data_IF_336928284614
#
_entry.id   IF_336928284614
#
_cell.length_a   1.000
_cell.length_b   1.000
_cell.length_c   1.000
_cell.angle_alpha   90.00
_cell.angle_beta   90.00
_cell.angle_gamma   90.00
#
_symmetry.space_group_name_H-M   'P 1'
#
loop_
_entity.id
_entity.type
_entity.pdbx_description
1 polymer ?
#
# COMPACT_ATOMS: atom_id res chain seq x y z
N UNK A 1 1.57 22.06 33.96
CA UNK A 1 2.45 22.08 32.71
C UNK A 1 3.61 22.31 33.37
N UNK A 2 4.88 21.97 33.04
CA UNK A 2 6.03 22.09 33.83
C UNK A 2 6.73 23.65 33.15
N UNK A 3 7.03 24.14 34.23
CA UNK A 3 7.34 26.03 33.34
C UNK A 3 8.72 25.74 33.05
N UNK A 4 9.75 24.65 32.69
CA UNK A 4 10.53 25.18 31.62
C UNK A 4 9.78 24.35 30.18
N UNK A 5 9.19 23.93 30.11
CA UNK A 5 7.66 23.67 28.55
C UNK A 5 7.74 24.91 28.25
N UNK A 6 6.62 25.84 29.16
CA UNK A 6 6.52 27.05 28.96
C UNK A 6 7.22 28.33 28.45
N UNK A 7 8.70 27.83 29.18
CA UNK A 7 9.41 29.13 28.54
C UNK A 7 10.66 28.19 27.37
N UNK A 8 10.59 27.42 27.22
CA UNK A 8 10.67 26.56 25.77
C UNK A 8 9.99 27.24 24.86
N UNK A 9 8.65 27.30 24.80
CA UNK A 9 7.26 27.31 23.94
C UNK A 9 7.24 29.05 23.46
N UNK A 10 7.99 29.50 24.26
CA UNK A 10 7.88 31.67 24.59
C UNK A 10 9.22 31.45 24.20
N UNK A 11 10.41 31.14 24.11
CA UNK A 11 11.82 30.67 23.30
C UNK A 11 11.41 31.04 22.07
N UNK A 12 11.02 29.84 21.36
CA UNK A 12 10.06 29.45 20.20
C UNK A 12 9.62 30.47 19.36
N UNK A 13 8.62 30.77 20.28
CA UNK A 13 7.36 31.45 19.73
C UNK A 13 8.11 32.93 20.00
N UNK A 14 8.95 33.52 20.07
CA UNK A 14 10.14 34.86 20.37
C UNK A 14 10.94 34.94 19.22
N UNK A 15 11.87 33.84 18.93
CA UNK A 15 12.55 33.68 17.93
C UNK A 15 12.06 33.25 16.45
N UNK A 16 11.17 33.17 16.22
CA UNK A 16 10.14 32.70 15.27
C UNK A 16 9.41 34.34 15.12
N UNK A 17 8.91 35.13 16.05
CA UNK A 17 8.51 36.51 15.59
C UNK A 17 9.75 37.14 15.52
N UNK A 18 10.77 37.21 16.11
CA UNK A 18 11.94 38.09 15.77
C UNK A 18 12.85 37.88 14.03
N UNK A 19 12.81 36.40 13.73
CA UNK A 19 13.00 36.36 12.97
C UNK A 19 12.23 36.71 11.27
N UNK A 20 10.64 36.26 11.67
CA UNK A 20 9.61 36.84 10.50
C UNK A 20 9.48 38.84 10.83
N UNK A 21 9.70 39.01 11.93
CA UNK A 21 10.13 40.62 11.79
C UNK A 21 11.41 41.61 11.37
N UNK A 22 12.13 40.44 11.51
CA UNK A 22 13.43 40.84 10.68
C UNK A 22 13.67 40.88 9.49
N UNK A 23 12.59 39.62 8.94
CA UNK A 23 12.63 39.74 7.08
C UNK A 23 11.52 40.90 6.81
N UNK A 24 10.66 41.06 7.67
CA UNK A 24 9.68 41.92 7.32
C UNK A 24 10.30 43.60 7.52
N UNK A 25 11.44 43.64 8.64
CA UNK A 25 11.38 44.92 8.65
C UNK A 25 12.70 45.82 7.81
N UNK A 26 13.73 44.24 7.33
CA UNK A 26 15.01 44.69 6.80
C UNK A 26 14.75 44.71 4.80
N UNK A 27 13.19 44.71 4.81
CA UNK A 27 13.59 44.67 3.01
C UNK A 27 12.35 45.07 2.77
N UNK A 28 11.91 46.76 2.92
CA UNK A 28 10.59 47.03 2.46
C UNK A 28 10.49 46.95 0.55
N UNK A 29 11.20 46.74 0.05
CA UNK A 29 11.09 46.49 -1.07
C UNK A 29 10.89 45.53 -1.94
N UNK A 30 10.91 44.31 -1.08
CA UNK A 30 10.98 42.91 -1.50
C UNK A 30 9.58 42.48 -2.23
N UNK A 31 8.45 43.31 -1.57
CA UNK A 31 7.03 42.92 -1.67
C UNK A 31 6.73 43.52 -3.02
N UNK A 32 6.81 43.32 -4.01
CA UNK A 32 6.36 44.22 -5.71
C UNK A 32 4.47 43.39 -5.18
N UNK A 33 3.95 44.69 -4.97
CA UNK A 33 2.78 44.84 -4.99
C UNK A 33 1.89 44.77 -6.13
N UNK A 34 2.63 45.02 -7.19
CA UNK A 34 2.62 45.05 -8.90
C UNK A 34 2.92 43.83 -9.53
N UNK A 35 2.32 42.83 -9.35
CA UNK A 35 2.71 41.50 -10.05
C UNK A 35 1.42 41.43 -11.07
N UNK A 36 1.53 41.78 -12.38
CA UNK A 36 0.36 41.70 -13.36
C UNK A 36 0.16 40.47 -13.31
N UNK A 37 0.68 39.52 -12.83
CA UNK A 37 0.31 37.77 -12.90
C UNK A 37 -0.68 37.28 -11.83
N UNK A 38 -1.11 38.59 -10.99
CA UNK A 38 -1.52 38.02 -9.64
C UNK A 38 -2.80 37.47 -9.99
N UNK A 39 -3.57 35.79 -9.47
CA UNK A 39 -4.51 35.60 -10.12
C UNK A 39 -4.78 34.64 -11.39
N UNK A 40 -3.37 34.66 -12.17
CA UNK A 40 -3.60 33.73 -13.14
C UNK A 40 -2.94 32.21 -13.13
N UNK A 41 -3.16 31.58 -13.58
CA UNK A 41 -2.97 29.57 -13.61
C UNK A 41 -1.11 30.00 -13.42
N UNK A 42 -0.49 29.50 -11.99
CA UNK A 42 1.22 29.17 -12.02
C UNK A 42 1.56 28.09 -13.34
N UNK A 43 0.32 27.37 -13.48
CA UNK A 43 0.56 26.21 -14.54
C UNK A 43 -0.19 26.58 -15.82
N UNK A 44 0.06 26.72 -16.79
CA UNK A 44 -0.01 26.60 -18.16
C UNK A 44 -1.29 25.46 -18.30
N UNK A 45 -2.62 26.16 -18.52
CA UNK A 45 -3.68 24.18 -18.30
C UNK A 45 -3.41 23.74 -19.83
N UNK A 46 -3.01 22.67 -19.83
CA UNK A 46 -2.83 21.32 -21.10
C UNK A 46 -4.34 20.51 -20.81
N UNK A 47 -3.64 19.72 -21.58
CA UNK A 47 -4.80 18.28 -21.93
C UNK A 47 -4.05 17.39 -21.36
N UNK A 48 -5.27 16.31 -20.52
CA UNK A 48 -4.53 15.42 -19.70
C UNK A 48 -4.20 14.52 -20.83
N UNK A 49 -4.67 14.30 -22.06
CA UNK A 49 -3.90 13.19 -22.65
C UNK A 49 -2.96 13.69 -23.48
N UNK A 50 -1.95 14.43 -23.22
CA UNK A 50 -0.88 15.26 -23.67
C UNK A 50 0.17 15.01 -22.55
N UNK A 51 -0.33 14.10 -21.44
CA UNK A 51 0.67 13.84 -20.38
C UNK A 51 1.51 12.69 -20.92
N UNK A 52 2.86 12.45 -20.68
CA UNK A 52 3.64 11.19 -21.08
C UNK A 52 4.01 10.99 -19.27
N UNK A 53 4.59 11.65 -18.83
CA UNK A 53 5.17 11.58 -17.70
C UNK A 53 5.23 12.04 -16.38
N UNK A 54 4.59 11.61 -15.38
CA UNK A 54 4.30 12.79 -13.94
C UNK A 54 5.60 11.96 -13.17
N UNK A 55 6.87 12.69 -12.37
CA UNK A 55 7.33 12.48 -11.04
C UNK A 55 7.66 13.05 -10.41
N UNK A 56 7.41 12.59 -9.03
CA UNK A 56 7.14 12.89 -7.89
C UNK A 56 8.40 12.84 -7.12
N UNK A 57 8.65 13.74 -6.37
CA UNK A 57 10.38 13.18 -5.56
C UNK A 57 10.30 14.22 -4.19
N UNK A 58 10.73 13.29 -3.21
CA UNK A 58 10.92 13.84 -1.98
C UNK A 58 12.41 13.61 -1.42
N UNK A 59 12.44 13.91 -0.02
CA UNK A 59 13.45 13.82 0.79
C UNK A 59 13.78 11.71 0.82
N UNK A 60 12.54 11.06 0.41
CA UNK A 60 13.01 9.74 1.20
C UNK A 60 12.76 9.31 -0.06
N UNK A 61 11.51 9.09 -0.70
CA UNK A 61 11.00 7.99 -1.95
C UNK A 61 10.65 9.41 -3.29
N UNK A 62 10.79 8.57 -4.39
CA UNK A 62 10.65 8.79 -6.18
C UNK A 62 9.85 8.12 -6.52
N UNK A 63 8.17 8.60 -7.30
CA UNK A 63 7.05 8.03 -7.96
C UNK A 63 7.28 8.77 -9.50
N UNK A 64 8.02 7.77 -10.62
CA UNK A 64 7.56 7.74 -11.62
C UNK A 64 6.78 7.39 -12.39
N UNK A 65 5.54 8.24 -12.85
CA UNK A 65 4.21 7.31 -13.35
C UNK A 65 4.53 7.70 -14.84
N UNK A 66 3.83 6.96 -15.85
CA UNK A 66 4.15 6.94 -17.35
C UNK A 66 2.56 6.25 -17.84
N UNK A 67 2.67 7.31 -18.99
CA UNK A 67 1.37 6.92 -19.88
C UNK A 67 1.83 5.82 -20.57
N UNK A 68 0.85 4.03 -20.53
CA UNK A 68 0.99 3.30 -22.00
C UNK A 68 -0.15 3.55 -22.67
N UNK A 69 -0.07 2.54 -23.52
CA UNK A 69 -1.77 2.06 -24.71
C UNK A 69 -2.47 1.59 -23.37
N UNK A 70 -2.46 0.72 -22.40
CA UNK A 70 -2.92 0.00 -21.30
C UNK A 70 -3.21 0.75 -20.17
N UNK A 71 -2.83 2.27 -20.27
CA UNK A 71 -3.29 3.25 -19.15
C UNK A 71 -1.86 3.34 -17.78
N UNK A 72 -2.04 4.02 -16.97
CA UNK A 72 -1.06 4.50 -16.64
C UNK A 72 0.00 3.62 -15.49
N UNK A 73 1.38 3.64 -15.53
CA UNK A 73 2.02 2.38 -14.85
C UNK A 73 3.07 3.20 -13.58
N UNK A 74 3.36 2.68 -12.96
CA UNK A 74 4.98 3.05 -12.17
C UNK A 74 5.67 2.23 -12.59
N UNK A 75 6.41 3.54 -13.36
CA UNK A 75 8.01 3.11 -14.30
C UNK A 75 9.06 2.63 -13.63
N UNK A 76 8.90 3.29 -12.42
CA UNK A 76 10.04 2.75 -11.34
C UNK A 76 10.14 1.13 -10.43
N UNK A 77 8.25 0.55 -10.59
CA UNK A 77 8.34 -0.34 -10.24
C UNK A 77 8.16 -0.87 -11.37
N UNK A 78 8.85 -1.48 -12.25
CA UNK A 78 8.78 -2.42 -13.54
C UNK A 78 7.43 -2.22 -14.34
N UNK A 79 6.95 -1.06 -14.85
CA UNK A 79 5.96 -0.59 -15.52
C UNK A 79 4.63 -1.35 -14.58
N UNK A 80 4.65 -1.56 -13.39
CA UNK A 80 3.68 -1.89 -13.23
C UNK A 80 2.26 -1.11 -12.54
N UNK A 81 1.17 -1.54 -13.28
CA UNK A 81 0.01 -1.02 -13.21
C UNK A 81 -0.67 -0.10 -12.03
N UNK A 82 -0.96 1.37 -11.79
CA UNK A 82 -1.74 1.99 -10.84
C UNK A 82 -2.73 1.42 -10.41
N UNK A 83 -3.19 1.68 -9.13
CA UNK A 83 -4.85 1.14 -8.57
C UNK A 83 -5.88 1.93 -9.46
N UNK A 84 -5.43 3.81 -9.09
CA UNK A 84 -6.49 4.49 -9.25
C UNK A 84 -6.27 5.01 -10.20
N UNK A 85 -6.29 5.57 -11.75
CA UNK A 85 -5.94 6.13 -12.74
C UNK A 85 -6.44 7.65 -12.63
N UNK A 86 -8.00 7.89 -11.73
CA UNK A 86 -8.42 8.82 -11.53
C UNK A 86 -7.92 9.49 -10.62
N UNK A 87 -6.96 9.18 -9.60
CA UNK A 87 -6.14 9.94 -8.76
C UNK A 87 -5.07 10.73 -9.63
N UNK A 88 -4.45 10.26 -10.91
CA UNK A 88 -3.52 10.97 -11.94
C UNK A 88 -4.35 12.12 -12.41
N UNK A 89 -5.72 11.81 -12.88
CA UNK A 89 -6.32 13.25 -13.32
C UNK A 89 -6.80 14.03 -12.13
N UNK A 90 -6.47 13.62 -11.00
CA UNK A 90 -6.88 14.63 -9.76
C UNK A 90 -5.68 15.66 -9.52
N UNK A 91 -4.39 15.08 -9.50
CA UNK A 91 -3.67 15.27 -9.28
C UNK A 91 -3.16 16.71 -10.56
N UNK A 92 -3.12 16.21 -11.82
CA UNK A 92 -3.07 17.33 -13.00
C UNK A 92 -4.22 18.58 -12.87
N UNK A 93 -5.34 18.23 -12.53
CA UNK A 93 -6.04 18.89 -12.01
C UNK A 93 -5.71 20.36 -11.17
N UNK A 94 -5.50 19.92 -10.11
CA UNK A 94 -4.75 20.57 -8.70
C UNK A 94 -3.79 21.02 -9.57
N UNK A 95 -2.84 20.28 -9.93
CA UNK A 95 -1.70 21.47 -10.38
C UNK A 95 -1.93 22.69 -11.78
N UNK A 96 -2.86 22.47 -12.34
CA UNK A 96 -3.80 23.52 -13.26
C UNK A 96 -3.94 24.21 -12.47
N UNK A 97 -4.96 24.08 -11.80
CA UNK A 97 -5.80 24.84 -10.63
C UNK A 97 -4.79 25.93 -10.24
N UNK A 98 -3.42 25.64 -9.70
CA UNK A 98 -2.85 27.06 -8.61
C UNK A 98 -2.70 27.61 -9.58
N UNK A 99 -3.08 29.45 -8.68
CA UNK A 99 -3.02 30.56 -8.78
C UNK A 99 -2.07 31.20 -8.39
N UNK A 100 -1.30 32.31 -9.08
CA UNK A 100 -0.22 32.89 -8.48
C UNK A 100 -1.04 33.89 -7.66
N UNK A 101 -0.33 33.98 -6.36
CA UNK A 101 -0.16 34.64 -5.08
C UNK A 101 0.17 35.61 -5.11
N UNK A 102 1.80 35.98 -4.06
CA UNK A 102 2.39 36.55 -3.72
C UNK A 102 4.08 36.21 -4.61
N UNK A 103 4.38 37.12 -5.08
CA UNK A 103 5.75 37.07 -5.61
C UNK A 103 6.60 36.45 -4.02
N UNK A 104 7.69 35.63 -3.81
CA UNK A 104 8.51 36.12 -2.89
C UNK A 104 9.65 36.32 -3.44
N UNK A 105 10.45 37.28 -3.44
CA UNK A 105 11.76 37.26 -3.30
C UNK A 105 13.03 36.56 -2.24
N UNK A 106 13.69 35.72 -2.55
CA UNK A 106 14.20 34.73 -1.88
C UNK A 106 15.41 34.06 -2.67
N UNK A 107 16.43 34.73 -1.90
CA UNK A 107 18.05 33.98 -2.26
C UNK A 107 18.15 32.55 -2.13
N UNK A 108 19.03 32.16 -2.90
CA UNK A 108 19.59 30.36 -2.68
C UNK A 108 19.41 29.77 -1.44
N UNK A 109 20.30 30.95 -0.65
CA UNK A 109 20.77 30.46 0.77
C UNK A 109 19.41 30.61 1.96
N UNK A 110 18.07 30.89 1.43
CA UNK A 110 16.83 31.11 2.34
C UNK A 110 16.01 29.94 1.94
N UNK A 111 16.35 29.11 0.54
CA UNK A 111 15.04 28.27 0.66
C UNK A 111 15.28 26.97 1.68
N UNK A 112 16.28 26.62 2.50
CA UNK A 112 16.07 26.37 4.04
C UNK A 112 15.36 26.19 4.36
N UNK A 113 14.87 28.08 4.31
CA UNK A 113 13.92 28.48 5.44
C UNK A 113 12.38 28.07 5.01
N UNK A 114 12.07 27.64 4.02
CA UNK A 114 10.95 28.08 3.55
C UNK A 114 10.59 26.80 2.95
N UNK A 115 11.49 25.42 3.10
CA UNK A 115 11.53 24.34 2.62
C UNK A 115 11.38 24.35 1.58
N UNK A 116 11.85 24.71 0.31
CA UNK A 116 12.53 24.67 -0.89
C UNK A 116 13.57 23.89 -1.37
N UNK A 117 14.66 23.66 -0.39
CA UNK A 117 15.44 23.24 -1.17
C UNK A 117 15.10 21.77 -1.80
N UNK A 118 15.95 21.24 -2.83
CA UNK A 118 15.81 20.48 -3.63
C UNK A 118 15.67 19.04 -3.31
N UNK A 119 14.74 17.94 -3.16
CA UNK A 119 15.06 16.74 -2.68
C UNK A 119 16.62 16.11 -2.90
N UNK A 120 17.25 16.61 -3.85
CA UNK A 120 18.64 16.20 -3.72
C UNK A 120 19.78 16.72 -2.36
N UNK A 121 19.31 17.88 -2.45
CA UNK A 121 20.33 18.70 -1.42
C UNK A 121 20.41 18.85 0.31
N UNK A 122 20.49 16.77 0.32
CA UNK A 122 20.75 16.31 1.35
C UNK A 122 21.99 16.76 2.75
N UNK A 123 22.93 17.04 1.81
CA UNK A 123 23.77 17.85 2.91
C UNK A 123 23.43 19.61 3.52
N UNK A 124 22.94 20.55 2.36
CA UNK A 124 22.18 21.17 2.77
C UNK A 124 20.95 21.54 4.10
N UNK A 125 20.33 20.17 3.59
CA UNK A 125 19.52 20.17 4.32
C UNK A 125 19.73 19.60 5.89
N UNK A 126 20.64 18.68 6.13
CA UNK A 126 21.43 18.54 7.22
C UNK A 126 22.21 19.59 8.16
N UNK A 127 23.05 20.27 7.21
CA UNK A 127 23.27 21.67 7.75
C UNK A 127 22.55 22.85 8.19
N UNK A 128 20.79 22.83 7.77
CA UNK A 128 20.22 23.76 8.05
C UNK A 128 20.12 22.89 9.55
N UNK A 129 19.57 21.61 9.78
CA UNK A 129 18.71 20.90 10.63
C UNK A 129 19.61 20.96 12.14
N UNK A 130 20.84 21.07 12.00
CA UNK A 130 21.77 21.13 12.91
C UNK A 130 22.12 22.39 13.38
N UNK A 131 22.01 23.56 12.17
CA UNK A 131 22.06 24.53 12.97
C UNK A 131 20.96 25.28 13.75
N UNK A 132 19.32 24.76 13.93
CA UNK A 132 18.23 24.90 14.26
C UNK A 132 18.34 23.66 15.47
N UNK A 133 18.50 22.84 15.53
CA UNK A 133 19.04 21.93 16.59
C UNK A 133 20.21 22.57 17.77
N UNK A 134 21.16 23.44 17.55
CA UNK A 134 22.34 24.19 18.38
C UNK A 134 21.27 25.38 18.72
N UNK A 135 20.38 26.16 18.38
CA UNK A 135 19.55 26.89 18.63
C UNK A 135 18.05 26.67 19.52
N UNK A 136 18.36 25.49 19.61
CA UNK A 136 17.36 24.73 20.74
C UNK A 136 15.98 24.34 19.73
N UNK A 137 16.30 24.05 18.60
CA UNK A 137 15.14 23.72 18.21
C UNK A 137 14.81 22.08 18.02
N UNK A 138 14.23 21.06 18.97
CA UNK A 138 13.74 19.41 19.22
C UNK A 138 13.22 19.23 17.97
N UNK A 139 13.57 17.91 17.18
CA UNK A 139 13.57 17.76 16.10
C UNK A 139 12.93 18.61 15.02
N UNK A 140 13.45 19.26 14.39
CA UNK A 140 13.48 20.25 13.08
C UNK A 140 13.14 19.63 11.80
N UNK A 141 12.02 19.75 11.13
CA UNK A 141 11.46 19.16 9.96
C UNK A 141 12.45 19.26 8.82
N UNK A 142 12.27 18.94 7.78
CA UNK A 142 13.58 18.64 6.80
C UNK A 142 12.79 19.86 6.03
N UNK A 143 13.62 20.59 5.70
CA UNK A 143 13.42 22.14 4.48
C UNK A 143 13.86 21.43 3.48
N UNK A 144 13.55 20.49 2.93
CA UNK A 144 13.64 20.11 1.19
C UNK A 144 12.02 20.07 0.74
N UNK A 145 11.64 20.54 -0.23
CA UNK A 145 10.64 20.61 -0.27
C UNK A 145 9.75 19.17 -1.58
N UNK A 146 8.94 18.94 -2.32
CA UNK A 146 8.60 17.72 -3.32
C UNK A 146 8.47 18.67 -4.36
N UNK A 147 9.39 17.73 -4.99
CA UNK A 147 9.48 18.08 -7.11
C UNK A 147 8.62 17.50 -7.32
N UNK A 148 7.93 18.26 -8.44
CA UNK A 148 6.28 17.85 -9.26
C UNK A 148 7.14 18.25 -10.82
N UNK A 149 7.29 16.85 -11.26
CA UNK A 149 7.55 17.44 -13.02
C UNK A 149 6.71 17.30 -13.85
N UNK A 150 6.33 17.24 -14.91
CA UNK A 150 4.86 16.52 -15.37
C UNK A 150 5.98 16.99 -16.98
N UNK A 151 5.85 15.99 -17.86
CA UNK A 151 6.19 15.78 -19.63
C UNK A 151 4.97 15.26 -20.25
N UNK A 152 5.20 16.54 -21.13
CA UNK A 152 3.69 16.18 -22.65
C UNK A 152 4.44 14.67 -23.14
N UNK A 153 3.45 14.52 -24.37
CA UNK A 153 3.58 13.58 -24.73
C UNK A 153 4.84 13.94 -26.22
N UNK A 154 5.22 15.02 -26.47
CA UNK A 154 6.03 15.24 -27.68
C UNK A 154 7.56 16.03 -26.71
N UNK A 155 7.61 15.33 -25.35
CA UNK A 155 8.95 15.98 -24.76
C UNK A 155 8.78 16.94 -23.91
N UNK A 156 7.57 17.97 -24.24
CA UNK A 156 7.80 19.21 -23.27
C UNK A 156 7.94 19.04 -22.10
N UNK A 157 8.32 20.28 -21.13
CA UNK A 157 7.94 20.57 -19.86
C UNK A 157 6.86 21.30 -19.03
N UNK A 158 5.67 20.32 -19.30
CA UNK A 158 4.46 21.02 -18.83
C UNK A 158 3.95 21.61 -17.10
N UNK A 159 4.77 20.96 -15.98
CA UNK A 159 5.73 21.43 -14.91
C UNK A 159 6.65 21.27 -14.65
N UNK A 160 7.14 22.28 -13.82
CA UNK A 160 8.18 21.95 -12.97
C UNK A 160 8.07 22.71 -12.04
N UNK A 161 7.99 22.43 -10.74
CA UNK A 161 7.82 22.81 -9.46
C UNK A 161 8.65 22.28 -8.68
N UNK A 162 8.72 22.87 -7.37
CA UNK A 162 9.18 22.82 -6.27
C UNK A 162 8.18 23.48 -4.71
N UNK A 163 7.39 22.40 -4.07
CA UNK A 163 6.76 22.51 -3.19
C UNK A 163 7.35 22.61 -2.20
N UNK A 164 7.56 23.84 -1.29
CA UNK A 164 7.51 24.02 -0.14
C UNK A 164 6.59 23.73 0.80
N UNK A 165 6.68 24.62 1.93
CA UNK A 165 5.71 24.90 2.79
C UNK A 165 4.58 25.02 3.02
N UNK A 166 3.13 24.48 3.47
CA UNK A 166 2.15 24.76 3.68
C UNK A 166 1.71 26.06 4.14
N UNK A 167 0.97 27.12 3.77
CA UNK A 167 0.24 28.03 4.80
C UNK A 167 -1.38 28.29 4.31
N UNK A 168 -1.92 28.93 5.43
CA UNK A 168 -3.50 28.87 5.31
C UNK A 168 -3.87 27.40 6.47
N UNK A 169 -5.10 27.57 7.45
CA UNK A 169 -5.76 26.42 8.04
C UNK A 169 -7.14 25.80 7.40
N UNK A 170 -7.20 24.98 7.72
CA UNK A 170 -8.60 24.07 6.98
C UNK A 170 -9.75 25.23 7.60
N UNK A 171 -9.49 25.15 9.11
CA UNK A 171 -10.61 26.04 9.41
C UNK A 171 -10.68 27.24 9.31
N UNK A 172 -9.88 27.70 8.87
CA UNK A 172 -10.00 29.52 8.22
C UNK A 172 -10.35 29.72 7.13
N UNK A 173 -11.08 30.93 7.00
CA UNK A 173 -11.25 31.38 5.76
C UNK A 173 -10.25 31.51 4.71
N UNK A 174 -9.31 31.91 5.10
CA UNK A 174 -7.94 32.19 4.70
C UNK A 174 -7.35 31.58 3.31
N UNK A 175 -7.16 31.95 2.41
CA UNK A 175 -6.52 31.56 0.84
C UNK A 175 -5.73 30.50 1.26
N UNK A 176 -5.89 29.43 1.25
CA UNK A 176 -4.73 28.28 1.31
C UNK A 176 -3.59 27.88 0.26
N UNK A 177 -2.75 27.29 0.60
CA UNK A 177 -1.95 27.13 -0.60
C UNK A 177 -0.24 26.50 -0.32
N UNK A 178 0.36 26.51 -1.28
CA UNK A 178 2.03 26.79 -0.99
C UNK A 178 2.94 27.70 -1.49
N UNK A 179 4.24 27.43 -0.52
CA UNK A 179 5.34 28.27 -1.02
C UNK A 179 5.92 27.44 -2.27
N UNK A 180 5.80 27.78 -3.31
CA UNK A 180 6.28 27.32 -4.53
C UNK A 180 7.63 27.59 -5.28
N UNK A 181 8.78 27.28 -5.51
CA UNK A 181 9.67 27.27 -6.86
C UNK A 181 9.12 26.65 -7.76
N UNK A 182 8.87 27.66 -8.93
CA UNK A 182 8.38 27.27 -10.17
C UNK A 182 9.78 27.32 -11.29
N UNK A 183 10.62 26.43 -12.14
CA UNK A 183 10.76 26.56 -12.90
C UNK A 183 10.29 26.69 -14.68
N UNK A 184 9.30 26.70 -14.33
CA UNK A 184 8.21 26.46 -15.78
C UNK A 184 7.68 27.51 -16.10
N UNK A 185 6.65 27.66 -16.40
CA UNK A 185 6.46 29.22 -17.11
C UNK A 185 6.32 30.17 -16.59
N UNK A 186 6.21 30.94 -15.26
CA UNK A 186 6.29 31.41 -14.48
C UNK A 186 7.57 31.14 -13.39
N UNK A 187 8.72 31.35 -13.65
CA UNK A 187 10.07 31.04 -13.03
C UNK A 187 9.83 31.99 -12.05
N UNK A 188 10.48 31.78 -10.81
CA UNK A 188 10.26 32.51 -9.69
C UNK A 188 9.93 31.56 -8.37
N UNK A 189 9.91 32.59 -7.24
CA UNK A 189 9.31 31.90 -5.70
C UNK A 189 7.68 32.37 -5.75
N UNK A 190 6.70 31.84 -5.33
CA UNK A 190 5.38 32.22 -5.41
C UNK A 190 4.79 31.47 -4.19
N UNK A 191 3.73 32.41 -3.55
CA UNK A 191 2.84 32.15 -2.85
C UNK A 191 1.66 31.48 -4.13
N UNK A 192 1.75 30.55 -3.90
CA UNK A 192 0.67 29.85 -5.02
C UNK A 192 -0.80 29.60 -4.35
N UNK A 193 -1.87 29.87 -4.78
CA UNK A 193 -2.89 29.92 -3.96
C UNK A 193 -3.60 28.47 -4.36
N UNK A 194 -4.13 27.51 -3.66
CA UNK A 194 -4.96 25.83 -4.08
C UNK A 194 -4.92 25.19 -3.48
N UNK A 195 -4.97 24.05 -3.33
CA UNK A 195 -4.82 22.71 -2.82
C UNK A 195 -4.50 21.33 -3.85
N UNK A 196 -3.35 20.98 -3.25
CA UNK A 196 -3.99 19.50 -3.46
C UNK A 196 -4.75 18.28 -2.91
N UNK A 197 -5.16 17.68 -3.42
CA UNK A 197 -6.02 17.00 -2.92
C UNK A 197 -5.76 15.88 -2.88
N UNK A 198 -4.82 15.42 -1.65
CA UNK A 198 -3.80 13.97 -1.17
C UNK A 198 -4.81 13.00 -1.07
N UNK A 199 -4.46 12.24 -2.64
CA UNK A 199 -4.64 10.85 -2.17
C UNK A 199 -3.93 10.34 -0.91
N UNK A 200 -4.88 9.81 -0.27
CA UNK A 200 -4.63 9.42 0.75
C UNK A 200 -4.08 8.23 1.11
N UNK A 201 -3.06 8.21 0.88
CA UNK A 201 -2.17 7.10 1.69
C UNK A 201 -1.63 6.51 2.89
N UNK A 202 -2.02 6.00 4.00
CA UNK A 202 -2.32 5.54 4.96
C UNK A 202 -2.27 6.57 6.14
N UNK A 203 -3.38 6.93 6.65
CA UNK A 203 -3.44 7.86 8.07
C UNK A 203 -2.46 7.36 9.36
N UNK A 204 -1.51 6.55 9.08
CA UNK A 204 -0.68 5.60 9.88
C UNK A 204 1.17 6.13 10.10
N UNK A 205 1.12 6.68 9.01
CA UNK A 205 2.42 7.55 9.00
C UNK A 205 2.61 8.25 10.36
N UNK A 206 3.46 7.88 10.92
CA UNK A 206 4.06 8.31 12.45
C UNK A 206 4.57 9.30 12.51
N UNK A 207 5.07 9.68 11.40
CA UNK A 207 5.58 11.55 11.03
C UNK A 207 4.46 12.59 11.34
N UNK A 208 4.63 13.26 11.85
CA UNK A 208 3.77 14.17 12.47
C UNK A 208 3.91 15.56 12.19
N UNK A 209 4.85 15.42 10.67
CA UNK A 209 5.12 16.44 10.18
C UNK A 209 4.30 16.25 8.67
N UNK A 210 2.99 16.57 8.43
CA UNK A 210 2.12 16.52 7.81
C UNK A 210 2.22 17.65 6.39
N UNK A 211 3.34 17.43 6.02
CA UNK A 211 3.22 18.03 4.23
C UNK A 211 2.27 17.10 3.99
N UNK A 212 1.60 17.84 3.20
CA UNK A 212 0.54 17.60 2.86
C UNK A 212 0.75 18.01 0.39
N UNK A 213 0.82 16.85 0.45
CA UNK A 213 1.28 16.71 -1.35
C UNK A 213 1.01 15.81 -1.98
N UNK A 214 1.93 16.09 -3.11
CA UNK A 214 1.35 14.57 -3.72
C UNK A 214 2.55 13.76 -3.50
N UNK A 215 1.75 12.08 -3.58
CA UNK A 215 2.81 11.22 -2.64
C UNK A 215 3.92 10.67 -3.93
N UNK A 216 5.10 11.34 -3.11
CA UNK A 216 6.32 10.38 -3.57
C UNK A 216 6.38 9.14 -3.21
N UNK A 217 6.29 8.50 -2.68
CA UNK A 217 6.08 6.82 -2.13
C UNK A 217 5.19 6.07 -3.68
N UNK A 218 6.21 4.97 -3.88
CA UNK A 218 5.59 4.90 -5.15
C UNK A 218 4.84 3.24 -4.91
N UNK A 219 4.78 2.92 -3.85
CA UNK A 219 4.03 1.77 -3.83
C UNK A 219 2.90 2.26 -3.07
N UNK A 220 2.52 3.70 -2.52
CA UNK A 220 1.04 4.00 -2.75
C UNK A 220 0.21 4.54 -4.37
N UNK A 221 0.86 3.94 -5.21
CA UNK A 221 0.20 3.85 -6.45
C UNK A 221 -0.19 2.56 -7.10
N UNK A 222 0.85 2.11 -6.87
CA UNK A 222 0.52 0.51 -7.22
C UNK A 222 -0.85 -0.35 -7.00
N UNK A 223 -1.37 -0.86 -7.98
CA UNK A 223 -2.55 -1.55 -8.00
C UNK A 223 -2.06 -2.83 -7.22
N UNK A 224 -2.94 -3.05 -5.80
CA UNK A 224 -3.13 -4.22 -5.18
C UNK A 224 -3.69 -5.14 -5.69
N UNK A 225 -4.63 -5.00 -6.79
CA UNK A 225 -5.41 -6.62 -7.49
C UNK A 225 -3.41 -8.08 -7.86
N UNK A 226 -4.09 -8.22 -7.41
CA UNK A 226 -3.06 -9.61 -7.18
C UNK A 226 -3.69 -11.33 -7.52
N UNK A 227 -3.03 -12.52 -7.22
CA UNK A 227 -3.41 -13.17 -7.37
C UNK A 227 -4.80 -13.79 -6.59
N UNK A 228 -5.49 -14.38 -6.80
CA UNK A 228 -6.93 -14.94 -6.03
C UNK A 228 -7.27 -16.29 -6.26
N UNK A 229 -6.06 -17.10 -5.19
CA UNK A 229 -6.20 -18.68 -5.17
C UNK A 229 -7.65 -19.26 -4.30
N UNK A 230 -8.65 -18.78 -4.79
CA UNK A 230 -9.91 -19.40 -4.18
C UNK A 230 -9.74 -20.76 -4.59
N UNK A 231 -10.23 -21.29 -3.83
CA UNK A 231 -11.21 -22.99 -4.00
C UNK A 231 -9.71 -24.18 -3.84
N UNK A 232 -9.06 -23.96 -3.05
CA UNK A 232 -7.48 -24.49 -3.08
C UNK A 232 -8.11 -25.93 -2.59
N UNK A 233 -7.18 -26.91 -3.70
CA UNK A 233 -7.59 -28.38 -3.75
C UNK A 233 -5.86 -29.01 -3.18
N UNK A 234 -4.81 -28.45 -3.31
CA UNK A 234 -3.82 -29.24 -2.63
C UNK A 234 -2.94 -28.17 -2.40
N UNK A 235 -1.78 -28.58 -1.95
CA UNK A 235 -0.68 -27.82 -1.31
C UNK A 235 0.53 -28.36 -1.35
N UNK A 236 1.32 -27.84 -2.19
CA UNK A 236 2.82 -29.01 -1.97
C UNK A 236 3.59 -28.07 -1.49
N UNK A 237 5.01 -28.08 -0.66
CA UNK A 237 5.51 -27.32 -0.11
C UNK A 237 7.13 -27.85 -0.46
N UNK A 238 7.97 -27.21 -0.74
CA UNK A 238 9.60 -27.64 -0.45
C UNK A 238 10.47 -26.62 -0.22
N UNK A 239 11.54 -27.17 -0.05
CA UNK A 239 12.87 -25.84 0.31
C UNK A 239 14.14 -26.53 -1.14
N UNK A 240 14.04 -26.50 -2.24
CA UNK A 240 14.48 -26.94 -3.44
C UNK A 240 16.49 -26.54 -2.74
N UNK A 241 16.78 -25.95 -2.14
CA UNK A 241 18.14 -25.47 -1.17
C UNK A 241 18.60 -26.21 -0.15
N UNK A 242 17.49 -26.50 0.90
CA UNK A 242 18.00 -27.29 2.02
C UNK A 242 17.23 -28.66 2.06
N UNK A 243 18.47 -29.68 2.05
CA UNK A 243 17.92 -30.81 1.74
C UNK A 243 17.87 -31.73 3.48
N UNK A 244 17.78 -30.51 4.32
CA UNK A 244 17.22 -31.20 5.43
C UNK A 244 15.90 -31.09 6.16
N UNK A 245 15.38 -29.96 5.21
CA UNK A 245 14.04 -29.82 5.18
C UNK A 245 12.87 -30.63 4.74
N UNK A 246 12.04 -31.12 5.78
CA UNK A 246 10.93 -32.43 5.47
C UNK A 246 9.72 -31.43 4.52
N UNK A 247 10.07 -31.36 3.37
CA UNK A 247 8.56 -30.72 2.73
C UNK A 247 6.96 -32.06 2.97
N UNK A 248 6.39 -30.76 1.95
CA UNK A 248 5.04 -31.97 2.20
C UNK A 248 3.71 -31.46 1.31
N UNK A 249 2.99 -32.39 1.31
CA UNK A 249 1.45 -32.40 0.41
C UNK A 249 0.93 -32.36 1.77
N UNK A 250 -0.48 -31.88 1.06
CA UNK A 250 -1.61 -31.77 1.76
C UNK A 250 -2.44 -31.95 0.16
N UNK A 251 -3.41 -32.11 0.50
CA UNK A 251 -4.86 -31.97 -0.16
C UNK A 251 -6.24 -32.32 0.46
N UNK A 252 -7.48 -32.16 -0.49
CA UNK A 252 -9.00 -32.11 0.47
C UNK A 252 -9.39 -33.01 -0.86
N UNK A 253 -10.52 -33.56 -0.42
CA UNK A 253 -11.14 -33.80 -1.53
C UNK A 253 -12.65 -33.64 -2.45
N UNK A 254 -12.96 -32.44 -1.56
CA UNK A 254 -14.23 -31.33 -2.32
C UNK A 254 -13.51 -30.01 -1.34
N UNK A 255 -14.38 -29.05 -1.62
CA UNK A 255 -14.31 -27.77 -1.31
C UNK A 255 -14.65 -27.34 0.37
N UNK A 256 -14.89 -28.12 0.75
CA UNK A 256 -15.46 -27.65 2.60
C UNK A 256 -14.38 -28.94 3.57
N UNK A 257 -13.72 -30.35 2.20
CA UNK A 257 -13.06 -30.78 3.28
C UNK A 257 -12.03 -30.24 3.97
N UNK A 258 -11.39 -31.31 5.12
CA UNK A 258 -9.94 -31.07 5.82
C UNK A 258 -8.71 -31.38 4.82
N UNK A 259 -7.97 -30.97 4.90
CA UNK A 259 -7.20 -31.33 4.15
C UNK A 259 -6.20 -32.83 5.30
N UNK A 260 -5.55 -33.29 4.17
CA UNK A 260 -5.14 -34.69 4.36
C UNK A 260 -4.14 -34.76 3.57
N UNK A 261 -3.02 -35.59 4.27
CA UNK A 261 -1.80 -35.91 3.53
C UNK A 261 -1.51 -37.47 3.55
N UNK A 262 -1.17 -38.51 2.21
CA UNK A 262 -0.92 -39.72 2.12
C UNK A 262 0.19 -39.88 2.78
N UNK A 263 1.14 -39.87 3.24
CA UNK A 263 2.19 -39.86 4.36
C UNK A 263 2.40 -40.05 5.80
N UNK A 264 0.90 -39.82 6.26
CA UNK A 264 1.04 -40.03 7.72
C UNK A 264 0.93 -41.72 8.36
N UNK A 265 1.64 -41.67 9.32
CA UNK A 265 2.35 -42.74 9.88
C UNK A 265 1.32 -43.39 11.13
N UNK A 266 1.10 -44.27 11.74
CA UNK A 266 -0.21 -45.19 12.44
C UNK A 266 -0.35 -44.23 13.35
N UNK A 267 0.76 -44.07 13.88
CA UNK A 267 0.47 -42.67 15.16
C UNK A 267 0.78 -41.50 15.06
N UNK A 268 0.59 -41.41 13.53
CA UNK A 268 -0.22 -39.46 13.55
C UNK A 268 -1.21 -38.86 13.01
N UNK A 269 -1.86 -37.66 12.94
CA UNK A 269 -2.61 -37.52 12.32
C UNK A 269 -2.57 -35.84 12.22
N UNK A 270 -3.02 -35.43 11.23
CA UNK A 270 -2.95 -33.97 10.48
C UNK A 270 -3.36 -33.12 12.08
N UNK A 271 -2.51 -31.95 12.13
CA UNK A 271 -2.98 -30.70 12.83
C UNK A 271 -4.00 -30.05 12.21
N UNK A 272 -5.23 -30.14 12.64
CA UNK A 272 -6.14 -29.11 11.96
C UNK A 272 -6.16 -27.99 12.28
N UNK A 273 -5.63 -27.64 13.30
CA UNK A 273 -5.56 -25.91 13.65
C UNK A 273 -4.33 -25.61 13.28
N UNK A 274 -3.19 -26.28 12.59
CA UNK A 274 -2.11 -25.80 11.88
C UNK A 274 -2.85 -25.85 10.67
N UNK A 275 -3.50 -27.01 9.51
CA UNK A 275 -3.99 -27.06 8.61
C UNK A 275 -5.53 -25.85 8.24
N UNK A 276 -6.04 -25.86 8.72
CA UNK A 276 -6.97 -25.14 8.75
C UNK A 276 -7.39 -23.85 8.02
N UNK A 277 -6.19 -22.67 8.56
CA UNK A 277 -6.00 -21.55 8.24
C UNK A 277 -5.15 -22.01 6.64
N UNK A 278 -5.31 -23.02 5.84
CA UNK A 278 -4.86 -22.87 4.31
C UNK A 278 -5.69 -22.55 3.45
N UNK A 279 -6.88 -23.22 4.27
CA UNK A 279 -8.27 -22.68 3.49
C UNK A 279 -8.13 -21.25 2.56
N UNK A 280 -7.94 -20.51 3.29
CA UNK A 280 -7.96 -19.12 3.31
C UNK A 280 -7.03 -18.36 2.97
N UNK A 281 -5.12 -18.75 2.62
CA UNK A 281 -4.05 -18.27 3.55
C UNK A 281 -3.51 -17.60 1.75
N UNK A 282 -4.29 -18.39 1.01
CA UNK A 282 -3.97 -17.31 -0.33
C UNK A 282 -4.91 -16.70 -0.85
N UNK A 283 -6.13 -16.47 -0.30
CA UNK A 283 -7.36 -15.92 -0.97
C UNK A 283 -7.32 -14.74 -1.55
N UNK A 284 -6.19 -13.68 0.09
CA UNK A 284 -6.09 -12.62 -0.52
C UNK A 284 -4.70 -12.39 -0.12
N UNK A 285 -3.92 -12.89 -1.00
CA UNK A 285 -2.40 -12.50 -1.02
C UNK A 285 -2.19 -11.19 -1.53
N UNK A 286 -1.16 -10.63 -0.68
CA UNK A 286 -1.03 -9.24 -1.03
C UNK A 286 0.72 -9.22 -0.96
N UNK A 287 1.28 -8.00 -1.87
CA UNK A 287 2.08 -7.86 -1.75
C UNK A 287 2.66 -6.37 -1.35
N UNK A 288 3.80 -5.84 -0.94
CA UNK A 288 4.24 -4.96 -0.08
C UNK A 288 4.74 -3.75 -1.40
N UNK A 289 5.41 -4.23 -1.63
CA UNK A 289 6.57 -3.69 -2.97
C UNK A 289 6.58 -4.30 -4.28
N UNK A 290 6.68 -4.31 -5.43
CA UNK A 290 7.23 -4.37 -6.81
C UNK A 290 8.73 -4.65 -6.62
N UNK A 291 9.73 -4.98 -6.69
CA UNK A 291 10.93 -5.17 -7.08
C UNK A 291 11.77 -5.07 -8.19
N UNK A 292 12.87 -4.64 -8.14
CA UNK A 292 13.84 -5.40 -9.43
C UNK A 292 13.84 -6.48 -9.97
N UNK A 293 13.72 -7.17 -11.07
CA UNK A 293 13.66 -8.22 -11.69
C UNK A 293 14.80 -9.23 -11.20
N UNK A 294 16.06 -8.64 -10.75
CA UNK A 294 17.19 -9.51 -10.15
C UNK A 294 17.11 -9.72 -8.84
N UNK A 295 16.26 -8.78 -8.25
CA UNK A 295 16.15 -8.67 -7.12
C UNK A 295 16.01 -10.47 -6.09
N UNK A 296 15.24 -11.54 -6.87
CA UNK A 296 15.15 -12.78 -6.77
C UNK A 296 15.94 -13.56 -6.79
N UNK A 297 16.88 -13.05 -7.60
CA UNK A 297 18.12 -14.26 -8.32
C UNK A 297 19.05 -13.61 -7.07
N UNK A 298 19.32 -12.58 -6.64
CA UNK A 298 20.36 -12.38 -4.89
C UNK A 298 19.70 -13.33 -3.78
N UNK A 299 18.47 -13.51 -3.62
CA UNK A 299 18.25 -14.51 -2.65
C UNK A 299 17.82 -15.74 -2.67
N UNK A 300 17.66 -16.43 -4.07
CA UNK A 300 16.84 -17.64 -4.50
C UNK A 300 17.72 -18.64 -3.86
N UNK A 301 19.05 -18.67 -3.58
CA UNK A 301 20.07 -19.93 -3.51
C UNK A 301 19.75 -20.39 -1.89
N UNK A 302 19.26 -18.86 -1.20
CA UNK A 302 19.00 -18.92 0.51
C UNK A 302 18.80 -20.59 0.67
N UNK A 303 19.02 -21.63 1.77
CA UNK A 303 18.28 -22.55 2.70
C UNK A 303 17.30 -22.24 2.93
N UNK A 304 16.83 -21.16 3.54
CA UNK A 304 15.34 -21.01 3.58
C UNK A 304 14.78 -20.03 2.51
N UNK A 305 15.12 -20.71 1.17
CA UNK A 305 13.83 -20.55 0.10
C UNK A 305 12.92 -21.79 0.04
N UNK A 306 11.97 -20.74 -0.26
CA UNK A 306 10.46 -22.43 0.06
C UNK A 306 9.99 -22.15 -1.28
N UNK A 307 9.57 -23.22 -1.69
CA UNK A 307 8.36 -23.53 -3.15
C UNK A 307 6.77 -23.98 -2.90
N UNK A 308 6.18 -23.39 -2.95
CA UNK A 308 4.74 -23.81 -2.40
C UNK A 308 4.19 -23.46 -4.14
N UNK A 309 3.53 -25.06 -4.40
CA UNK A 309 2.67 -25.23 -5.67
C UNK A 309 1.40 -25.50 -5.09
N UNK A 310 0.56 -24.59 -4.98
CA UNK A 310 -1.01 -24.83 -5.36
C UNK A 310 -1.60 -25.02 -6.45
N UNK A 311 -3.01 -25.94 -5.70
CA UNK A 311 -3.46 -26.46 -6.83
C UNK A 311 -4.82 -26.00 -6.52
N UNK A 312 -6.03 -25.88 -7.61
CA UNK A 312 -7.19 -25.46 -7.15
C UNK A 312 -8.46 -26.43 -7.73
N UNK A 313 -9.41 -26.24 -7.37
CA UNK A 313 -10.46 -27.51 -8.13
C UNK A 313 -11.15 -26.70 -9.30
N UNK A 314 -10.84 -25.32 -9.55
CA UNK A 314 -11.53 -24.93 -10.48
C UNK A 314 -9.84 -25.39 -11.93
N UNK A 315 -9.18 -26.04 -11.64
CA UNK A 315 -7.92 -26.39 -12.44
C UNK A 315 -6.89 -25.38 -12.36
N UNK A 316 -6.73 -24.42 -11.59
CA UNK A 316 -5.46 -23.78 -11.85
C UNK A 316 -4.38 -24.39 -10.45
N UNK A 317 -3.10 -23.64 -11.37
CA UNK A 317 -2.02 -23.82 -10.97
C UNK A 317 -1.51 -22.67 -10.41
N UNK A 318 -0.65 -22.35 -9.11
CA UNK A 318 -0.29 -21.29 -8.93
C UNK A 318 1.51 -21.90 -8.22
N UNK A 319 2.39 -21.73 -9.03
CA UNK A 319 3.49 -21.79 -8.24
C UNK A 319 4.55 -20.64 -7.46
N UNK A 320 4.44 -20.74 -5.88
CA UNK A 320 5.35 -19.41 -5.76
C UNK A 320 6.55 -19.71 -4.91
N UNK A 321 7.89 -18.87 -5.56
CA UNK A 321 8.84 -19.06 -5.00
C UNK A 321 9.23 -17.87 -4.21
N UNK A 322 9.53 -18.28 -3.01
CA UNK A 322 9.90 -17.25 -1.91
C UNK A 322 11.00 -17.58 -1.14
N UNK A 323 11.41 -16.19 -0.48
CA UNK A 323 13.11 -16.04 -0.47
C UNK A 323 13.13 -15.06 0.94
N UNK A 324 13.48 -14.90 2.26
CA UNK A 324 13.47 -14.19 3.23
C UNK A 324 14.87 -13.21 2.24
N UNK A 325 14.31 -11.90 2.29
CA UNK A 325 14.83 -10.47 2.14
C UNK A 325 16.22 -10.57 3.04
N UNK A 326 16.98 -10.42 2.34
CA UNK A 326 18.41 -10.21 3.35
C UNK A 326 18.27 -8.82 4.29
N UNK A 327 18.44 -9.16 5.71
CA UNK A 327 18.71 -8.06 6.69
C UNK A 327 19.23 -6.84 6.47
N UNK A 328 19.24 -6.30 6.65
CA UNK A 328 20.07 -4.95 6.48
C UNK A 328 20.72 -4.47 7.70
N UNK A 329 20.08 -5.20 9.05
CA UNK A 329 20.06 -4.85 10.22
C UNK A 329 21.32 -5.82 10.76
N UNK A 330 22.53 -5.48 10.64
CA UNK A 330 22.99 -6.28 11.81
C UNK A 330 22.76 -5.86 13.64
N UNK A 331 22.92 -6.64 14.15
CA UNK A 331 21.99 -6.85 15.40
C UNK A 331 23.56 -6.02 16.42
N UNK A 332 22.97 -4.81 16.90
CA UNK A 332 24.18 -4.21 17.61
C UNK A 332 24.02 -4.76 19.36
N UNK A 333 24.84 -5.79 19.69
CA UNK A 333 24.97 -6.28 21.23
C UNK A 333 24.25 -7.45 21.32
N UNK A 334 25.04 -8.17 22.53
CA UNK A 334 24.83 -9.50 22.60
C UNK A 334 23.39 -9.39 23.36
N UNK A 335 22.24 -8.52 23.95
CA UNK A 335 21.54 -8.02 24.68
C UNK A 335 20.21 -7.30 23.62
N UNK A 336 20.73 -7.08 22.57
CA UNK A 336 19.73 -6.19 21.76
C UNK A 336 18.32 -7.46 21.66
N UNK A 337 16.92 -7.18 21.66
CA UNK A 337 16.21 -8.01 20.91
C UNK A 337 16.46 -8.44 19.46
N UNK A 338 15.76 -9.57 19.32
CA UNK A 338 16.47 -10.24 18.15
C UNK A 338 15.73 -9.60 16.99
N UNK A 339 16.36 -9.56 16.00
CA UNK A 339 15.81 -7.77 14.69
C UNK A 339 14.34 -8.90 14.20
N UNK A 340 13.10 -8.18 13.82
CA UNK A 340 12.09 -8.81 13.59
C UNK A 340 12.59 -9.75 11.87
N UNK A 341 11.24 -10.89 12.57
CA UNK A 341 11.77 -11.36 10.67
C UNK A 341 11.78 -10.65 9.54
N UNK A 342 12.07 -11.09 8.93
CA UNK A 342 12.42 -10.49 7.62
C UNK A 342 11.69 -10.33 6.65
N UNK A 343 10.74 -9.87 5.57
CA UNK A 343 10.25 -9.72 4.50
C UNK A 343 10.51 -10.93 3.74
N UNK A 344 9.43 -11.26 2.62
CA UNK A 344 9.84 -12.34 1.50
C UNK A 344 10.17 -11.89 0.33
N UNK A 345 10.89 -12.13 -0.10
CA UNK A 345 10.83 -11.52 -1.49
C UNK A 345 10.75 -13.01 -2.62
N UNK A 346 9.98 -12.80 -3.42
CA UNK A 346 9.17 -14.22 -4.22
C UNK A 346 8.97 -14.28 -5.74
N UNK A 347 8.92 -14.75 -6.23
CA UNK A 347 7.73 -14.65 -7.69
C UNK A 347 6.41 -15.51 -7.84
N UNK A 348 5.55 -15.35 -8.93
CA UNK A 348 4.50 -16.11 -8.97
C UNK A 348 4.51 -16.30 -10.23
N UNK A 349 3.83 -17.67 -10.66
CA UNK A 349 3.72 -17.80 -11.87
C UNK A 349 2.33 -18.89 -11.55
N UNK A 350 1.89 -18.69 -12.28
CA UNK A 350 -0.11 -18.98 -12.91
C UNK A 350 -0.14 -20.08 -14.23
N UNK A 351 -0.35 -21.33 -13.64
CA UNK A 351 -0.74 -21.99 -15.24
C UNK A 351 -2.63 -22.10 -14.71
N UNK A 352 -2.93 -22.98 -15.94
CA UNK A 352 -4.46 -23.47 -15.92
C UNK A 352 -4.87 -24.33 -16.68
N UNK A 353 -5.26 -25.61 -16.34
CA UNK A 353 -6.36 -27.17 -17.22
C UNK A 353 -7.50 -26.43 -16.86
N UNK A 354 -7.93 -26.37 -17.72
CA UNK A 354 -9.63 -25.88 -17.51
C UNK A 354 -10.22 -27.08 -18.05
N UNK A 355 -11.20 -27.24 -17.60
CA UNK A 355 -12.38 -28.58 -18.45
C UNK A 355 -12.77 -27.66 -19.13
N UNK A 356 -12.94 -28.10 -20.84
CA UNK A 356 -13.38 -27.41 -21.84
C UNK A 356 -14.86 -28.17 -21.96
N UNK A 357 -15.33 -29.30 -21.96
CA UNK A 357 -16.16 -30.18 -21.80
C UNK A 357 -17.05 -30.28 -20.35
N UNK A 358 -18.51 -29.87 -20.50
CA UNK A 358 -19.31 -30.44 -19.32
C UNK A 358 -19.54 -31.59 -19.19
N UNK A 359 -19.45 -32.49 -18.28
CA UNK A 359 -19.60 -33.81 -18.12
C UNK A 359 -21.44 -34.02 -17.92
N UNK A 360 -21.80 -34.23 -18.68
CA UNK A 360 -23.60 -34.26 -18.86
C UNK A 360 -24.09 -35.31 -17.34
N UNK A 361 -25.09 -34.99 -17.05
CA UNK A 361 -25.65 -35.74 -16.24
C UNK A 361 -26.31 -36.74 -16.61
N UNK A 362 -26.76 -37.85 -16.31
CA UNK A 362 -27.91 -38.94 -16.51
C UNK A 362 -29.33 -38.47 -16.57
N UNK A 363 -29.94 -39.02 -17.23
CA UNK A 363 -31.06 -38.29 -17.46
C UNK A 363 -31.67 -36.87 -17.26
N UNK A 364 -31.05 -35.66 -17.55
CA UNK A 364 -30.53 -34.40 -18.21
C UNK A 364 -31.76 -33.99 -19.47
N UNK A 365 -33.00 -33.29 -19.21
CA UNK A 365 -33.98 -32.83 -20.61
C UNK A 365 -33.35 -31.75 -21.05
N UNK A 366 -33.40 -31.80 -22.33
CA UNK A 366 -33.18 -31.07 -23.22
C UNK A 366 -33.39 -29.32 -22.41
N UNK A 367 -33.89 -29.01 -21.44
CA UNK A 367 -33.77 -28.23 -21.18
C UNK A 367 -32.82 -27.19 -19.97
N UNK A 368 -32.84 -28.54 -19.48
CA UNK A 368 -31.94 -28.81 -18.30
C UNK A 368 -30.62 -28.91 -18.85
N UNK A 369 -30.03 -29.58 -20.27
CA UNK A 369 -28.94 -29.53 -20.87
C UNK A 369 -28.45 -27.84 -21.17
N UNK A 370 -29.21 -27.54 -21.71
CA UNK A 370 -29.00 -26.52 -22.63
C UNK A 370 -28.83 -25.27 -21.36
N UNK A 371 -29.48 -25.56 -20.50
CA UNK A 371 -29.48 -23.70 -19.62
C UNK A 371 -27.61 -24.35 -18.47
N UNK A 372 -27.72 -25.98 -18.19
CA UNK A 372 -26.76 -26.03 -17.62
C UNK A 372 -24.89 -25.50 -18.57
N UNK A 373 -24.76 -26.42 -20.02
CA UNK A 373 -24.25 -25.83 -21.09
C UNK A 373 -24.18 -24.11 -21.20
N UNK A 374 -24.57 -23.59 -21.11
CA UNK A 374 -25.09 -21.90 -20.90
C UNK A 374 -24.26 -21.49 -20.17
N UNK A 375 -24.03 -22.16 -18.48
CA UNK A 375 -23.67 -21.34 -16.96
C UNK A 375 -22.61 -21.93 -17.15
N UNK A 376 -22.47 -23.50 -17.86
CA UNK A 376 -20.69 -23.89 -18.19
C UNK A 376 -20.21 -22.74 -18.82
N UNK A 377 -20.33 -22.99 -19.76
CA UNK A 377 -20.02 -22.00 -20.90
C UNK A 377 -19.30 -20.37 -20.17
N UNK A 378 -20.40 -19.82 -19.92
CA UNK A 378 -20.16 -18.63 -18.82
C UNK A 378 -19.18 -18.97 -17.74
N UNK A 379 -19.29 -19.91 -17.43
CA UNK A 379 -18.05 -20.11 -16.35
C UNK A 379 -16.38 -19.99 -16.77
N UNK A 380 -16.46 -20.86 -17.67
CA UNK A 380 -15.09 -21.34 -18.53
C UNK A 380 -14.78 -19.99 -19.10
N UNK A 381 -15.48 -19.04 -19.42
CA UNK A 381 -15.11 -18.08 -20.18
C UNK A 381 -14.44 -16.91 -18.97
N UNK A 382 -15.32 -17.11 -17.88
CA UNK A 382 -14.65 -16.31 -16.49
C UNK A 382 -13.18 -16.63 -16.24
N UNK A 383 -13.25 -17.99 -16.21
CA UNK A 383 -11.91 -18.87 -15.77
C UNK A 383 -10.87 -18.70 -16.83
N UNK A 384 -11.03 -18.47 -17.69
CA UNK A 384 -9.91 -18.35 -18.92
C UNK A 384 -10.17 -16.44 -18.91
N UNK A 385 -10.66 -15.44 -18.95
CA UNK A 385 -10.54 -14.31 -18.44
C UNK A 385 -9.67 -14.02 -16.82
N UNK A 386 -9.72 -14.11 -15.89
CA UNK A 386 -9.32 -14.37 -14.45
C UNK A 386 -7.68 -15.34 -15.32
N UNK A 387 -7.48 -16.09 -15.85
CA UNK A 387 -6.14 -16.73 -16.11
C UNK A 387 -4.87 -15.36 -16.95
N UNK A 388 -6.31 -14.72 -18.35
CA UNK A 388 -5.35 -13.91 -18.60
C UNK A 388 -5.25 -12.60 -18.17
N UNK A 389 -5.53 -12.22 -16.89
CA UNK A 389 -5.33 -11.18 -16.12
C UNK A 389 -4.22 -11.36 -14.79
N UNK A 390 -4.63 -12.76 -14.35
CA UNK A 390 -3.11 -13.28 -13.19
C UNK A 390 -2.07 -13.58 -13.69
N UNK A 391 -1.84 -13.86 -15.21
CA UNK A 391 -0.53 -14.18 -15.97
C UNK A 391 0.08 -12.91 -16.00
N UNK A 392 -0.30 -11.39 -16.03
CA UNK A 392 0.10 -10.71 -16.06
C UNK A 392 1.14 -10.49 -14.63
N UNK A 393 1.02 -10.80 -13.82
CA UNK A 393 1.53 -10.76 -12.55
C UNK A 393 3.14 -11.94 -12.78
N UNK A 394 2.91 -12.56 -13.49
CA UNK A 394 4.24 -13.49 -13.62
C UNK A 394 4.85 -12.84 -14.32
N UNK A 395 6.16 -13.30 -14.51
CA UNK A 395 7.76 -12.16 -13.97
C UNK A 395 7.63 -11.24 -13.75
N UNK A 396 7.11 -11.00 -12.51
CA UNK A 396 7.59 -9.54 -12.14
C UNK A 396 7.85 -10.24 -10.34
N UNK A 397 9.00 -9.50 -9.58
CA UNK A 397 8.94 -9.93 -8.30
C UNK A 397 8.68 -9.14 -7.15
N UNK A 398 8.10 -9.69 -6.46
CA UNK A 398 7.84 -9.28 -5.39
C UNK A 398 8.04 -9.00 -3.86
N UNK A 399 7.89 -7.86 -2.96
CA UNK A 399 8.07 -8.50 -1.36
C UNK A 399 6.61 -8.77 -0.85
N UNK A 400 6.93 -9.31 0.08
CA UNK A 400 5.89 -9.75 0.58
C UNK A 400 6.12 -9.90 2.43
N UNK A 401 5.23 -9.00 3.31
CA UNK A 401 5.15 -9.30 4.65
C UNK A 401 5.29 -10.51 4.75
N UNK A 402 6.20 -10.95 5.86
CA UNK A 402 6.00 -12.04 6.83
C UNK A 402 5.45 -12.82 7.37
N UNK A 403 3.96 -12.19 7.97
CA UNK A 403 3.21 -12.37 8.63
C UNK A 403 2.11 -12.94 7.25
N UNK A 404 1.99 -12.47 6.11
CA UNK A 404 1.19 -12.70 5.23
C UNK A 404 1.44 -14.39 4.72
N UNK A 405 2.54 -15.07 4.98
CA UNK A 405 2.82 -16.65 4.22
C UNK A 405 3.57 -17.25 5.76
N UNK A 406 3.18 -16.89 7.10
CA UNK A 406 3.73 -17.07 8.22
C UNK A 406 3.25 -19.11 8.27
N UNK A 407 2.22 -19.32 7.46
CA UNK A 407 1.69 -20.87 7.81
C UNK A 407 2.36 -21.57 6.54
N UNK A 408 4.03 -21.24 5.69
CA UNK A 408 3.99 -21.64 4.41
C UNK A 408 5.58 -22.48 4.49
N UNK A 409 6.08 -21.76 5.92
CA UNK A 409 7.63 -22.32 6.42
C UNK A 409 7.74 -22.82 7.06
N UNK A 410 6.60 -23.95 7.39
CA UNK A 410 6.57 -24.91 8.64
C UNK A 410 7.17 -26.12 7.51
N UNK A 411 7.86 -26.87 8.69
CA UNK A 411 8.05 -28.69 8.04
C UNK A 411 7.20 -29.48 8.23
N UNK A 412 7.27 -30.41 7.79
CA UNK A 412 6.55 -31.53 8.20
C UNK A 412 5.89 -31.82 9.35
N UNK A 413 6.62 -32.12 10.51
CA UNK A 413 6.30 -31.75 11.76
C UNK A 413 5.07 -30.61 12.46
N UNK A 414 5.79 -29.48 11.47
CA UNK A 414 4.42 -28.37 12.14
C UNK A 414 3.07 -28.68 11.53
N UNK A 415 2.77 -29.88 10.84
CA UNK A 415 1.04 -29.67 10.20
C UNK A 415 0.55 -31.23 10.52
N UNK A 416 1.58 -32.18 11.03
CA UNK A 416 1.20 -33.18 12.16
C UNK A 416 1.36 -33.06 13.51
N UNK A 417 0.38 -34.31 14.24
CA UNK A 417 0.82 -34.22 15.17
C UNK A 417 0.57 -35.61 16.03
N UNK A 418 0.93 -36.43 17.33
CA UNK A 418 0.58 -37.72 17.47
C UNK A 418 -0.80 -37.94 17.75
N UNK A 419 -1.00 -39.07 17.77
CA UNK A 419 -2.52 -39.10 18.21
C UNK A 419 -2.56 -39.21 19.58
N UNK A 420 -3.36 -39.07 20.24
CA UNK A 420 -3.52 -38.75 21.77
C UNK A 420 -3.91 -40.37 21.72
N UNK A 421 -3.11 -41.61 22.53
CA UNK A 421 -3.52 -43.13 22.97
C UNK A 421 -4.68 -42.77 23.61
N UNK A 422 -6.22 -42.86 23.62
CA UNK A 422 -7.23 -43.03 24.46
C UNK A 422 -6.54 -43.76 25.62
N UNK A 423 -6.19 -43.19 26.41
CA UNK A 423 -6.50 -43.71 28.00
C UNK A 423 -7.53 -44.72 28.42
N UNK A 424 -7.28 -45.52 27.73
CA UNK A 424 -8.94 -46.37 28.30
C UNK A 424 -8.45 -47.01 29.36
N UNK A 425 -8.32 -46.21 30.53
CA UNK A 425 -8.42 -46.25 31.74
C UNK A 425 -8.84 -45.36 32.92
N UNK A 426 -9.95 -44.90 33.59
CA UNK A 426 -10.44 -44.88 34.56
C UNK A 426 -11.54 -44.88 34.58
N UNK A 427 -12.15 -45.62 35.94
CA UNK A 427 -14.11 -46.22 35.96
C UNK A 427 -13.68 -44.79 37.42
N UNK A 428 -15.33 -44.56 37.59
CA UNK A 428 -16.01 -43.07 37.90
C UNK A 428 -15.30 -42.95 39.38
N UNK A 429 -14.60 -42.06 39.61
CA UNK A 429 -13.92 -41.18 40.66
C UNK A 429 -15.31 -40.60 41.07
N UNK A 430 -15.24 -40.77 42.01
CA UNK A 430 -16.54 -40.15 43.53
C UNK A 430 -15.72 -38.69 43.30
N UNK A 431 -17.17 -37.80 43.64
CA UNK A 431 -17.22 -36.83 44.65
C UNK A 431 -16.54 -35.38 44.28
N UNK A 432 -16.78 -34.89 43.78
CA UNK A 432 -17.02 -33.26 44.14
C UNK A 432 -18.09 -32.85 45.26
N UNK A 433 -17.29 -31.72 46.12
CA UNK A 433 -18.32 -31.04 46.92
C UNK A 433 -18.47 -29.83 46.10
N UNK A 434 -19.71 -29.40 46.35
CA UNK A 434 -20.81 -28.28 45.92
C UNK A 434 -20.00 -27.24 46.09
N UNK A 435 -19.71 -26.09 45.05
CA UNK A 435 -19.57 -24.38 45.79
C UNK A 435 -20.36 -23.59 46.16
N UNK A 436 -19.93 -22.79 47.23
CA UNK A 436 -21.25 -22.58 48.19
C UNK A 436 -21.56 -20.83 47.04
N UNK A 437 -21.95 -20.04 47.41
CA UNK A 437 -22.62 -18.60 46.54
C UNK A 437 -22.07 -17.88 46.91
N UNK A 438 -21.11 -17.73 45.91
CA UNK A 438 -20.63 -16.38 45.73
C UNK A 438 -20.66 -15.49 44.49
N UNK A 439 -21.82 -14.42 44.57
CA UNK A 439 -21.50 -14.11 43.50
C UNK A 439 -21.10 -12.80 42.71
N UNK A 440 -20.93 -12.77 41.36
CA UNK A 440 -20.17 -12.07 40.83
C UNK A 440 -20.91 -11.99 39.56
N UNK A 441 -21.40 -10.27 39.08
CA UNK A 441 -22.42 -10.12 38.33
C UNK A 441 -21.76 -10.13 36.82
N UNK A 442 -22.67 -10.97 35.70
CA UNK A 442 -22.04 -10.80 34.54
C UNK A 442 -22.62 -9.70 34.01
N UNK A 443 -21.86 -8.32 33.62
CA UNK A 443 -22.26 -7.74 32.56
C UNK A 443 -23.11 -8.38 30.99
N UNK A 444 -24.04 -7.49 30.71
CA UNK A 444 -24.88 -7.83 29.29
C UNK A 444 -24.02 -7.73 28.33
N UNK A 445 -23.83 -8.51 27.36
CA UNK A 445 -22.93 -7.39 26.01
C UNK A 445 -23.87 -6.01 25.40
N UNK A 446 -22.84 -5.42 25.00
CA UNK A 446 -23.70 -4.30 24.54
C UNK A 446 -24.10 -4.46 23.14
N UNK A 447 -24.98 -4.28 23.02
CA UNK A 447 -25.92 -4.42 21.72
C UNK A 447 -25.21 -3.38 20.78
N UNK A 448 -24.90 -3.85 19.17
CA UNK A 448 -24.43 -2.85 18.43
C UNK A 448 -25.74 -2.26 18.38
N UNK A 449 -25.74 -1.08 17.83
CA UNK A 449 -26.83 -0.09 17.21
C UNK A 449 -26.96 -0.73 16.03
N UNK A 450 -27.97 -1.44 15.25
CA UNK A 450 -28.82 -1.37 13.24
C UNK A 450 -28.21 0.00 12.77
N UNK A 451 -27.95 -0.03 12.07
CA UNK A 451 -27.68 1.02 10.82
C UNK A 451 -29.13 1.41 10.59
N UNK A 452 -29.73 2.60 10.49
CA UNK A 452 -31.06 2.58 10.00
C UNK A 452 -30.86 2.40 8.57
N UNK A 453 -31.91 1.64 8.12
CA UNK A 453 -32.34 1.74 6.59
C UNK A 453 -32.73 2.76 5.42
N UNK A 454 -31.99 3.15 4.72
CA UNK A 454 -32.24 4.49 4.04
C UNK A 454 -33.00 4.26 3.23
N UNK A 455 -34.33 4.31 3.20
CA UNK A 455 -35.14 4.41 2.13
C UNK A 455 -35.41 5.32 1.59
N UNK A 456 -35.46 5.13 0.45
CA UNK A 456 -34.90 6.34 -1.09
C UNK A 456 -36.88 6.05 -1.47
N UNK A 457 -37.44 7.44 -1.49
CA UNK A 457 -38.65 8.18 -1.73
C UNK A 457 -38.86 7.40 -3.24
N UNK A 458 -39.94 7.18 -3.67
CA UNK A 458 -40.45 6.77 -4.84
C UNK A 458 -39.98 7.75 -6.18
N UNK A 459 -39.58 8.00 -7.11
CA UNK A 459 -39.70 8.80 -8.43
C UNK A 459 -41.21 8.85 -8.47
N UNK A 460 -41.46 10.16 -8.95
CA UNK A 460 -42.64 10.81 -9.64
C UNK A 460 -42.59 10.78 -10.64
N UNK A 461 -43.45 9.93 -11.73
CA UNK A 461 -42.79 10.13 -13.33
C UNK A 461 -44.11 11.37 -13.46
N UNK A 462 -44.21 12.34 -14.04
CA UNK A 462 -44.97 13.31 -14.35
C UNK A 462 -44.87 12.64 -15.64
N UNK A 463 -46.29 12.70 -16.05
CA UNK A 463 -46.89 12.74 -17.65
C UNK A 463 -46.40 14.03 -18.51
N UNK A 464 -45.82 13.27 -19.69
CA UNK A 464 -45.59 14.18 -20.68
C UNK A 464 -46.93 14.85 -21.37
N UNK A 465 -47.27 15.82 -21.07
CA UNK A 465 -48.19 17.03 -22.14
C UNK A 465 -47.86 16.73 -23.48
N UNK A 466 -48.70 16.47 -24.55
CA UNK A 466 -47.98 16.52 -25.46
C UNK A 466 -48.88 18.19 -26.34
N UNK A 467 -48.18 18.78 -26.90
CA UNK A 467 -49.25 19.62 -27.94
C UNK A 467 -47.52 20.40 -29.04
#
# INVERSE_FOLDING_TARGET
MNNKRLLSLVGVTAISAIIATSILLNTPERFSANNENIGEHLVIPFKEDAVAEIRIKDSEDETVLKQTDNGWVVANRQDYPIDNPGEVAQLLRSLMLFKIGLELRADEEHYAQIGLLAPEDADEAKAYQAELEKEGVSNPSDPRGIHVSVKGTDGSLLVDLILGEQFGEIASRAPRGFVVRSQGSYPGIWKALGTLNQVTGDAESKNTDKRRGPISAPTSWLSYQFIEVAKLKSITLSAPNDKDFQGWTVSREDENGDFSTGDLKEDEEMDTAATGPFKSLFNSLRFEDVLEKDSFAKVKDSKSARRAVLTTFDGFTYTVDLSPKASEQESEGDDAPPPPSPNYVGTVKVAANLVEERVKKEGETAEEAENADKLFKATLDNLKYKLELEKVFAGQVYEFANFSLSGVDKARDGIVKKKEEEDAGNGPAAGNPAPGPGATAVSPPIAIPSRPSVTTPPVEVSPADGS
#
